data_IF_470299011414
#
_entry.id   IF_470299011414
#
_cell.length_a   1.000
_cell.length_b   1.000
_cell.length_c   1.000
_cell.angle_alpha   90.00
_cell.angle_beta   90.00
_cell.angle_gamma   90.00
#
_symmetry.space_group_name_H-M   'P 1'
#
loop_
_entity.id
_entity.type
_entity.pdbx_description
1 polymer ?
#
# COMPACT_ATOMS: atom_id res chain seq x y z
N UNK A 1 17.62 -17.74 -11.52
CA UNK A 1 16.04 -16.90 -11.54
C UNK A 1 17.07 -15.61 -12.09
N UNK A 2 16.61 -15.07 -13.59
CA UNK A 2 17.04 -14.07 -14.19
C UNK A 2 15.96 -12.56 -13.11
N UNK A 3 16.66 -12.08 -12.36
CA UNK A 3 15.39 -10.82 -11.69
C UNK A 3 15.20 -9.84 -12.82
N UNK A 4 13.88 -9.61 -12.97
CA UNK A 4 14.01 -8.69 -14.04
C UNK A 4 14.60 -7.46 -13.99
N UNK A 5 15.05 -6.48 -14.95
CA UNK A 5 15.99 -5.45 -14.78
C UNK A 5 14.87 -4.11 -14.22
N UNK A 6 15.43 -3.26 -13.64
CA UNK A 6 15.28 -2.24 -12.63
C UNK A 6 14.21 -1.70 -13.93
N UNK A 7 14.81 -1.19 -15.33
CA UNK A 7 14.36 -0.37 -15.69
C UNK A 7 13.28 -1.09 -16.71
N UNK A 8 13.37 -2.52 -17.00
CA UNK A 8 11.76 -2.94 -17.41
C UNK A 8 10.50 -2.84 -16.05
N UNK A 9 11.17 -2.84 -14.93
CA UNK A 9 9.87 -2.61 -14.14
C UNK A 9 9.49 -1.22 -14.16
N UNK A 10 10.62 -0.33 -14.23
CA UNK A 10 9.97 1.27 -14.05
C UNK A 10 9.50 1.30 -15.91
N UNK A 11 9.48 0.92 -16.42
CA UNK A 11 8.28 0.88 -18.65
C UNK A 11 7.15 0.54 -17.96
N UNK A 12 7.27 -0.69 -17.13
CA UNK A 12 5.79 -1.48 -17.19
C UNK A 12 5.25 -1.00 -16.23
N UNK A 13 5.44 0.02 -14.90
CA UNK A 13 5.04 0.81 -14.20
C UNK A 13 4.70 2.21 -14.38
N UNK A 14 5.12 2.91 -15.26
CA UNK A 14 5.19 4.24 -16.07
C UNK A 14 3.95 3.54 -17.29
N UNK A 15 3.78 2.11 -17.73
CA UNK A 15 2.59 2.37 -18.93
C UNK A 15 1.80 1.64 -18.01
N UNK A 16 1.44 1.27 -16.40
CA UNK A 16 0.37 1.46 -15.49
C UNK A 16 -0.04 2.25 -14.98
N UNK A 17 0.69 3.41 -15.18
CA UNK A 17 0.61 4.98 -14.52
C UNK A 17 -0.03 5.41 -15.96
N UNK A 18 -0.05 5.64 -16.88
CA UNK A 18 -0.24 6.55 -17.93
C UNK A 18 -1.49 5.25 -18.41
N UNK A 19 -1.64 3.90 -18.18
CA UNK A 19 -3.09 3.76 -17.75
C UNK A 19 -4.07 4.33 -17.84
N UNK A 20 -3.91 4.37 -15.73
CA UNK A 20 -4.42 4.84 -15.17
C UNK A 20 -5.10 6.43 -14.82
N UNK A 21 -3.99 7.35 -15.56
CA UNK A 21 -4.48 8.83 -16.26
C UNK A 21 -4.90 8.57 -17.13
N UNK A 22 -4.96 7.91 -17.71
CA UNK A 22 -5.71 7.85 -19.13
C UNK A 22 -6.91 7.62 -19.33
N UNK A 23 -7.98 8.49 -20.08
CA UNK A 23 -9.45 8.39 -20.01
C UNK A 23 -10.04 7.01 -20.62
N UNK A 24 -9.07 6.32 -21.35
CA UNK A 24 -9.60 4.84 -21.46
C UNK A 24 -9.22 3.72 -20.36
N UNK A 25 -8.42 4.73 -19.22
CA UNK A 25 -8.40 3.56 -18.38
C UNK A 25 -9.19 3.93 -17.17
N UNK A 26 -8.88 4.37 -15.97
CA UNK A 26 -9.26 5.14 -14.85
C UNK A 26 -9.46 6.38 -14.73
N UNK A 27 -9.48 7.23 -15.59
CA UNK A 27 -9.49 8.80 -15.39
C UNK A 27 -9.19 9.32 -13.95
N UNK A 28 -8.06 8.79 -13.65
CA UNK A 28 -7.73 8.92 -11.94
C UNK A 28 -6.18 8.56 -11.56
N UNK A 29 -5.69 9.37 -10.54
CA UNK A 29 -4.65 8.83 -10.06
C UNK A 29 -4.48 7.30 -9.42
N UNK A 30 -3.41 6.43 -9.37
CA UNK A 30 -3.33 5.39 -8.72
C UNK A 30 -3.27 5.74 -7.13
N UNK A 31 -4.54 4.85 -6.74
CA UNK A 31 -4.61 4.54 -5.28
C UNK A 31 -4.62 3.70 -4.72
N UNK A 32 -4.86 3.69 -2.99
CA UNK A 32 -5.02 2.19 -2.48
C UNK A 32 -5.00 2.53 -0.67
N UNK A 33 -5.43 3.43 -0.69
CA UNK A 33 -5.62 3.80 0.76
C UNK A 33 -7.27 3.42 1.39
N UNK A 34 -8.11 4.58 -0.05
CA UNK A 34 -9.59 4.79 -0.19
C UNK A 34 -10.12 3.92 0.35
N UNK A 35 -9.58 2.35 -0.83
CA UNK A 35 -10.94 1.34 -0.33
C UNK A 35 -11.11 0.76 1.24
N UNK A 36 -10.13 0.90 1.85
CA UNK A 36 -10.02 0.97 3.84
C UNK A 36 -11.90 1.22 3.54
N UNK A 37 -11.73 2.44 4.24
CA UNK A 37 -13.02 2.80 5.05
C UNK A 37 -14.13 2.79 3.49
N UNK A 38 -14.19 2.67 2.50
CA UNK A 38 -15.11 2.60 1.46
C UNK A 38 -15.88 0.99 2.08
N UNK A 39 -14.83 0.16 1.98
CA UNK A 39 -15.54 -1.46 2.36
C UNK A 39 -15.75 -1.20 4.12
N UNK A 40 -15.00 -0.56 4.89
CA UNK A 40 -15.74 0.18 6.24
C UNK A 40 -17.26 0.38 5.99
N UNK A 41 -17.39 0.95 5.10
CA UNK A 41 -18.77 1.71 5.05
C UNK A 41 -19.58 0.47 4.32
N UNK A 42 -19.25 -0.73 3.72
CA UNK A 42 -19.83 -1.67 3.30
C UNK A 42 -20.41 -2.60 4.30
N UNK A 43 -19.33 -2.60 5.10
CA UNK A 43 -19.31 -3.85 6.30
C UNK A 43 -20.66 -3.51 7.32
N UNK A 44 -19.97 -2.14 7.81
CA UNK A 44 -21.00 -1.93 8.87
C UNK A 44 -22.19 -0.95 8.40
N UNK A 45 -22.51 -1.18 6.97
CA UNK A 45 -23.78 -0.41 6.53
C UNK A 45 -23.88 0.45 7.36
N UNK A 46 -23.40 1.70 6.88
CA UNK A 46 -23.17 3.08 7.02
C UNK A 46 -23.81 3.70 5.65
N UNK A 47 -24.87 4.62 6.50
CA UNK A 47 -25.52 5.73 6.04
C UNK A 47 -24.50 6.72 4.89
N UNK A 48 -24.82 6.83 3.46
CA UNK A 48 -24.05 7.99 3.05
C UNK A 48 -24.90 9.41 2.98
N UNK A 49 -26.02 9.44 3.36
CA UNK A 49 -26.66 10.32 3.66
C UNK A 49 -26.27 10.71 4.98
N UNK A 50 -26.26 10.18 6.10
CA UNK A 50 -25.44 10.74 7.59
C UNK A 50 -23.59 11.32 7.44
N UNK A 51 -23.24 10.43 5.76
CA UNK A 51 -21.97 10.64 6.25
C UNK A 51 -21.43 10.71 5.11
N UNK A 52 -21.03 11.89 4.43
CA UNK A 52 -21.07 12.74 3.17
C UNK A 52 -19.50 12.27 3.10
N UNK A 53 -18.64 11.88 3.81
CA UNK A 53 -17.19 11.65 3.64
C UNK A 53 -17.29 10.09 2.99
N UNK A 54 -18.36 9.32 2.82
CA UNK A 54 -18.57 7.81 2.64
C UNK A 54 -18.99 8.50 0.64
N UNK A 55 -19.51 9.53 0.42
CA UNK A 55 -20.29 9.49 -1.14
C UNK A 55 -18.92 10.45 -1.63
N UNK A 56 -17.60 11.03 -0.77
CA UNK A 56 -16.52 10.95 -1.67
C UNK A 56 -16.04 10.01 -2.00
N UNK A 57 -15.38 8.93 -1.27
CA UNK A 57 -14.79 7.81 -0.90
C UNK A 57 -15.63 6.86 -2.19
N UNK A 58 -16.64 7.09 -2.52
CA UNK A 58 -17.34 5.68 -3.16
C UNK A 58 -17.08 5.10 -4.00
N UNK A 59 -16.42 5.76 -5.28
CA UNK A 59 -15.79 6.04 -6.69
C UNK A 59 -14.53 5.40 -6.56
N UNK A 60 -13.61 6.14 -5.82
CA UNK A 60 -12.52 6.06 -5.64
C UNK A 60 -12.35 4.36 -4.91
N UNK A 61 -12.94 4.58 -3.55
CA UNK A 61 -12.38 3.19 -2.99
C UNK A 61 -13.09 2.17 -3.76
N UNK A 62 -14.10 1.94 -4.24
CA UNK A 62 -14.35 0.95 -5.06
C UNK A 62 -13.81 0.32 -6.32
N UNK A 63 -12.76 1.48 -6.90
CA UNK A 63 -12.04 1.27 -8.01
C UNK A 63 -11.05 0.92 -7.62
N UNK A 64 -10.07 1.42 -6.06
CA UNK A 64 -9.18 0.91 -5.42
C UNK A 64 -9.27 -0.86 -5.34
N UNK A 65 -10.38 -0.78 -4.49
CA UNK A 65 -10.66 -2.03 -4.27
C UNK A 65 -10.23 -3.37 -5.58
N UNK A 66 -10.95 -2.91 -6.90
CA UNK A 66 -10.28 -3.64 -7.45
C UNK A 66 -9.27 -4.09 -8.38
N UNK A 67 -8.55 -2.46 -8.28
CA UNK A 67 -6.97 -2.97 -8.61
C UNK A 67 -6.40 -3.70 -7.28
N UNK A 68 -6.78 -3.49 -5.77
CA UNK A 68 -5.75 -4.35 -5.23
C UNK A 68 -5.94 -5.90 -5.50
N UNK A 69 -7.30 -5.93 -6.04
CA UNK A 69 -7.80 -7.44 -6.20
C UNK A 69 -6.86 -8.02 -6.92
N UNK A 70 -7.03 -7.13 -8.94
CA UNK A 70 -5.97 -7.74 -9.44
C UNK A 70 -4.64 -7.70 -9.12
N UNK A 71 -4.30 -6.56 -8.37
CA UNK A 71 -2.99 -6.67 -8.00
C UNK A 71 -3.19 -8.14 -6.94
N UNK A 72 -3.24 -8.43 -6.19
CA UNK A 72 -3.36 -9.88 -5.13
C UNK A 72 -3.41 -10.83 -6.36
N UNK A 73 -4.29 -10.94 -7.16
CA UNK A 73 -4.43 -12.08 -8.28
C UNK A 73 -3.38 -12.27 -9.33
N UNK A 74 -3.02 -11.20 -10.14
CA UNK A 74 -1.47 -10.93 -10.77
C UNK A 74 -0.15 -11.53 -10.05
N UNK A 75 -0.43 -10.68 -8.57
CA UNK A 75 1.00 -11.46 -7.85
C UNK A 75 1.07 -12.91 -7.44
N UNK A 76 0.00 -13.60 -7.14
CA UNK A 76 -0.42 -14.80 -7.00
C UNK A 76 -0.17 -15.90 -8.18
N UNK A 77 -0.64 -15.60 -9.24
CA UNK A 77 -0.39 -16.04 -10.34
C UNK A 77 1.16 -15.64 -10.81
N UNK A 78 1.69 -15.02 -10.85
CA UNK A 78 3.03 -14.40 -11.13
C UNK A 78 3.86 -15.44 -9.91
N UNK A 79 4.10 -15.29 -8.61
CA UNK A 79 4.64 -16.41 -7.87
C UNK A 79 4.42 -17.61 -7.96
N UNK A 80 3.47 -18.25 -8.19
CA UNK A 80 2.88 -19.60 -8.63
C UNK A 80 3.81 -20.35 -9.55
N UNK A 81 3.13 -19.74 -11.43
CA UNK A 81 3.48 -20.33 -12.26
C UNK A 81 4.49 -19.40 -12.80
N UNK A 82 5.30 -18.13 -12.69
CA UNK A 82 6.35 -17.55 -13.54
C UNK A 82 7.51 -18.04 -12.58
N UNK A 83 7.53 -17.45 -11.53
CA UNK A 83 8.89 -17.25 -10.37
C UNK A 83 8.93 -18.91 -9.30
N UNK A 84 7.68 -19.32 -9.70
CA UNK A 84 7.49 -20.45 -8.76
C UNK A 84 8.64 -19.95 -7.51
N UNK A 85 8.21 -18.86 -6.81
CA UNK A 85 8.71 -17.78 -5.26
C UNK A 85 7.93 -18.61 -4.67
N UNK A 86 6.52 -18.88 -4.66
CA UNK A 86 5.08 -19.19 -3.25
C UNK A 86 5.85 -19.80 -2.51
N UNK A 87 5.42 -19.06 -1.19
CA UNK A 87 5.82 -19.48 0.07
C UNK A 87 5.33 -19.02 0.87
N UNK A 88 4.70 -19.80 2.02
CA UNK A 88 3.97 -19.47 3.12
C UNK A 88 4.41 -19.48 4.07
N UNK A 89 4.97 -17.61 4.70
CA UNK A 89 6.06 -17.49 5.99
C UNK A 89 5.06 -16.65 6.95
N UNK A 90 4.46 -16.80 8.35
CA UNK A 90 4.33 -15.95 8.92
C UNK A 90 5.24 -14.82 10.16
N UNK A 91 6.46 -15.53 10.30
CA UNK A 91 7.50 -15.16 10.54
C UNK A 91 8.70 -14.78 9.39
N UNK A 92 8.87 -13.19 9.09
CA UNK A 92 9.79 -12.73 8.36
C UNK A 92 11.02 -13.24 9.19
N UNK A 93 12.18 -13.50 8.83
CA UNK A 93 13.61 -13.32 8.72
C UNK A 93 14.45 -12.53 9.98
N UNK A 94 13.76 -11.19 9.56
CA UNK A 94 13.95 -10.00 10.61
C UNK A 94 13.32 -9.66 11.62
N UNK A 95 11.96 -10.36 12.09
CA UNK A 95 11.31 -10.55 13.00
C UNK A 95 12.08 -11.77 14.05
N UNK A 96 12.26 -12.23 13.44
CA UNK A 96 13.06 -13.57 14.25
C UNK A 96 14.60 -13.36 14.93
N UNK A 97 15.09 -12.60 13.96
CA UNK A 97 16.30 -12.33 14.24
C UNK A 97 16.47 -10.93 15.77
N UNK A 98 15.47 -9.70 15.64
CA UNK A 98 15.09 -8.87 15.94
C UNK A 98 14.48 -8.87 17.33
N UNK A 99 13.28 -9.40 17.38
CA UNK A 99 12.24 -9.80 18.15
C UNK A 99 11.89 -11.17 18.78
N UNK A 100 11.29 -12.17 18.09
CA UNK A 100 10.59 -13.31 18.89
C UNK A 100 10.30 -14.26 17.77
N UNK A 101 10.13 -15.55 18.13
CA UNK A 101 9.42 -16.65 16.99
C UNK A 101 7.73 -16.97 17.25
N UNK A 102 7.28 -15.87 18.38
CA UNK A 102 5.56 -15.65 18.36
C UNK A 102 5.26 -15.34 17.40
N UNK A 103 4.25 -16.15 17.03
CA UNK A 103 3.31 -16.09 15.86
C UNK A 103 2.32 -14.11 15.96
N UNK A 104 1.74 -14.82 17.36
CA UNK A 104 0.69 -13.87 17.83
C UNK A 104 1.30 -12.50 18.11
N UNK A 105 2.60 -12.16 18.55
CA UNK A 105 2.81 -11.21 18.88
C UNK A 105 3.47 -10.39 17.53
N UNK A 106 3.85 -11.29 16.62
CA UNK A 106 3.81 -10.74 15.22
C UNK A 106 2.63 -10.10 14.31
N UNK A 107 1.95 -11.15 14.68
CA UNK A 107 0.21 -10.38 14.20
C UNK A 107 -0.12 -9.08 15.02
N UNK A 108 -0.41 -9.39 16.11
CA UNK A 108 -0.29 -8.18 17.02
C UNK A 108 0.13 -7.02 16.40
N UNK A 109 1.42 -6.75 16.25
CA UNK A 109 2.16 -5.71 16.09
C UNK A 109 2.13 -5.14 14.07
N UNK A 110 1.91 -6.37 13.65
CA UNK A 110 1.22 -5.99 12.32
C UNK A 110 0.23 -5.28 11.99
N UNK A 111 -0.94 -5.45 13.10
CA UNK A 111 -2.03 -4.92 12.64
C UNK A 111 -2.63 -3.44 13.50
N UNK A 112 -1.90 -3.39 14.56
CA UNK A 112 -1.73 -2.27 15.40
C UNK A 112 -1.17 -1.15 14.27
N UNK A 113 0.22 -1.63 13.67
CA UNK A 113 1.05 -1.04 12.80
C UNK A 113 0.45 -0.90 11.29
N UNK A 114 -0.75 -1.43 10.94
CA UNK A 114 -1.43 -1.27 9.66
C UNK A 114 -2.73 -0.65 10.38
N UNK A 115 -3.24 -0.29 11.16
CA UNK A 115 -4.35 0.51 11.91
C UNK A 115 -3.37 2.24 12.04
N UNK A 116 -2.58 2.25 12.18
CA UNK A 116 -1.83 3.47 12.40
C UNK A 116 -1.22 4.26 10.70
N UNK A 117 -1.06 3.02 10.27
CA UNK A 117 -0.65 3.35 8.38
C UNK A 117 -1.47 3.62 7.67
N UNK A 118 -3.42 3.37 8.06
CA UNK A 118 -4.38 3.25 7.59
C UNK A 118 -4.75 5.03 7.81
N UNK A 119 -4.87 5.22 9.34
CA UNK A 119 -5.44 6.47 9.91
C UNK A 119 -4.37 7.24 9.26
N UNK A 120 -2.91 7.33 9.25
CA UNK A 120 -2.37 8.15 8.48
C UNK A 120 -2.33 8.61 7.21
N UNK A 121 -2.74 7.41 6.16
CA UNK A 121 -2.80 7.17 5.15
C UNK A 121 -3.87 8.25 4.87
N UNK A 122 -5.11 8.37 5.62
CA UNK A 122 -6.26 9.27 4.99
C UNK A 122 -6.20 9.94 5.53
N UNK A 123 -5.49 10.19 6.97
CA UNK A 123 -4.93 12.08 7.27
C UNK A 123 -4.35 12.76 6.05
N UNK A 124 -3.65 12.01 5.35
CA UNK A 124 -2.70 12.59 4.69
C UNK A 124 -3.35 12.83 2.97
N UNK A 125 -4.43 12.46 3.27
CA UNK A 125 -4.87 12.35 2.10
C UNK A 125 -4.73 11.19 0.99
N UNK A 126 -3.46 10.60 0.99
CA UNK A 126 -3.06 9.06 0.02
C UNK A 126 -1.69 8.76 0.84
N UNK A 127 -1.69 7.26 0.12
CA UNK A 127 -0.92 6.59 0.57
C UNK A 127 0.43 6.60 0.30
N UNK A 128 1.77 5.89 -0.17
CA UNK A 128 2.72 5.46 -1.02
C UNK A 128 2.15 5.68 -2.74
N UNK A 129 1.26 4.61 -3.26
CA UNK A 129 0.75 4.82 -4.67
C UNK A 129 0.18 6.20 -4.79
N UNK A 130 0.03 6.42 -3.84
CA UNK A 130 -0.90 8.33 -4.28
C UNK A 130 0.18 9.17 -4.42
N UNK A 131 0.74 9.60 -3.49
CA UNK A 131 2.01 10.51 -3.29
C UNK A 131 3.10 10.22 -3.81
N UNK A 132 3.89 8.80 -4.08
CA UNK A 132 4.74 8.09 -4.29
C UNK A 132 4.91 8.34 -5.87
N UNK A 133 3.68 7.61 -6.24
CA UNK A 133 3.41 6.72 -8.02
C UNK A 133 2.85 7.75 -8.27
N UNK A 134 1.92 8.54 -8.14
CA UNK A 134 0.91 9.43 -8.82
C UNK A 134 1.63 10.39 -8.53
N UNK A 135 1.54 11.12 -7.52
CA UNK A 135 1.95 12.59 -6.95
C UNK A 135 3.12 13.25 -7.40
N UNK A 136 4.34 12.04 -7.45
CA UNK A 136 5.57 12.48 -7.94
C UNK A 136 5.94 12.53 -9.54
N UNK A 137 4.81 11.62 -9.62
CA UNK A 137 5.00 11.94 -11.44
C UNK A 137 4.37 12.71 -12.01
N UNK A 138 3.43 13.63 -11.37
CA UNK A 138 3.32 15.09 -11.51
C UNK A 138 3.32 16.13 -11.22
N UNK A 139 4.88 16.19 -10.12
CA UNK A 139 5.66 17.12 -9.54
C UNK A 139 4.36 17.83 -8.38
N UNK A 140 3.59 17.36 -7.89
CA UNK A 140 3.23 17.58 -6.86
C UNK A 140 3.45 18.04 -5.30
N UNK A 141 3.37 19.11 -5.23
CA UNK A 141 4.22 19.68 -3.79
C UNK A 141 3.86 19.31 -2.76
N UNK A 142 2.65 18.92 -2.98
CA UNK A 142 2.31 18.19 -1.82
C UNK A 142 2.54 16.69 -1.44
N UNK A 143 3.27 16.21 -2.56
CA UNK A 143 3.31 14.66 -3.20
C UNK A 143 5.12 14.75 -2.35
N UNK A 144 5.41 15.69 -2.95
CA UNK A 144 6.97 15.80 -2.25
C UNK A 144 7.39 15.90 -0.78
N UNK A 145 6.55 16.89 -0.41
CA UNK A 145 6.59 17.08 1.17
C UNK A 145 6.66 15.82 2.17
N UNK A 146 5.13 15.25 1.51
CA UNK A 146 4.67 13.93 1.78
C UNK A 146 5.96 12.68 2.15
N UNK A 147 6.88 12.96 1.07
CA UNK A 147 7.90 12.03 0.33
C UNK A 147 8.70 12.09 1.37
N UNK A 148 9.11 13.47 1.74
CA UNK A 148 10.36 14.03 2.60
C UNK A 148 10.20 13.29 4.02
N UNK A 149 8.77 13.90 4.45
CA UNK A 149 8.48 13.44 6.06
C UNK A 149 8.65 11.95 6.05
N UNK A 150 7.67 11.25 5.50
CA UNK A 150 7.84 9.69 5.30
C UNK A 150 9.11 8.98 5.21
N UNK A 151 10.50 9.08 4.32
CA UNK A 151 11.42 8.86 4.19
C UNK A 151 12.36 8.76 5.64
N UNK A 152 12.43 10.49 6.07
CA UNK A 152 12.13 10.63 7.65
C UNK A 152 12.05 10.02 8.49
N UNK A 153 10.55 9.65 8.66
CA UNK A 153 9.77 8.77 9.57
C UNK A 153 10.23 7.51 9.52
N UNK A 154 10.21 7.19 8.52
CA UNK A 154 10.98 5.71 7.88
C UNK A 154 12.10 5.34 8.45
N UNK A 155 13.02 5.68 8.14
CA UNK A 155 14.74 6.13 8.77
C UNK A 155 14.58 5.68 9.81
N UNK A 156 13.66 7.00 10.80
CA UNK A 156 13.81 6.90 12.52
C UNK A 156 13.14 5.88 13.12
N UNK A 157 11.86 5.40 12.78
CA UNK A 157 11.44 4.60 13.29
C UNK A 157 12.00 3.02 12.34
N UNK A 158 12.85 2.61 11.07
CA UNK A 158 13.44 1.66 11.56
C UNK A 158 14.81 1.98 12.34
N UNK A 159 15.21 2.36 12.37
CA UNK A 159 16.46 3.06 13.35
C UNK A 159 15.61 2.16 14.48
N UNK A 160 14.86 3.20 15.71
CA UNK A 160 14.46 3.09 16.87
C UNK A 160 13.91 1.21 16.63
N UNK A 161 12.89 1.21 15.92
CA UNK A 161 12.33 -0.29 16.25
C UNK A 161 13.46 -1.87 16.30
N UNK A 162 14.45 -1.57 15.06
CA UNK A 162 16.16 -2.34 14.88
C UNK A 162 16.72 -2.24 15.67
N UNK A 163 16.70 -1.31 16.66
CA UNK A 163 17.77 -0.91 17.69
C UNK A 163 17.26 -2.20 18.82
N UNK A 164 17.96 -3.54 18.93
CA UNK A 164 17.97 -4.06 19.87
C UNK A 164 19.26 -5.29 18.92
N UNK A 165 19.62 -5.55 20.31
CA UNK A 165 20.60 -6.78 20.08
C UNK A 165 19.87 -8.26 19.20
N UNK A 166 20.64 -8.97 18.40
CA UNK A 166 20.42 -9.81 17.73
C UNK A 166 19.83 -10.98 18.98
N UNK A 167 18.37 -11.31 18.89
CA UNK A 167 18.40 -12.21 20.30
C UNK A 167 17.77 -13.50 18.92
#
# INVERSE_FOLDING_TARGET
MSRLPWWVGGILMAGLLLMTFSVFGADRPLGASTYVPYFAGLIFDLDPEKYSYLKHIENPGAWEGVLLMGALFGGFVTSVFLTKSFRISLIPTGWKKYKNNSVLSRLLWSFVAGFFMIIGARMAGGCTSGHFMSGMSQLAISSMVFGVVVMIALVITGKLFYNTKEK
#
